data_IF_548200011924
#
_entry.id   IF_548200011924
#
_cell.length_a   1.000
_cell.length_b   1.000
_cell.length_c   1.000
_cell.angle_alpha   90.00
_cell.angle_beta   90.00
_cell.angle_gamma   90.00
#
_symmetry.space_group_name_H-M   'P 1'
#
loop_
_entity.id
_entity.type
_entity.pdbx_description
1 polymer ?
#
# COMPACT_ATOMS: atom_id res chain seq x y z
N UNK A 1 -10.60 -8.91 -14.99
CA UNK A 1 -9.25 -9.39 -14.91
C UNK A 1 -8.41 -9.00 -14.65
N UNK A 2 -7.44 -8.73 -16.13
CA UNK A 2 -6.42 -8.33 -16.92
C UNK A 2 -6.33 -7.06 -15.52
N UNK A 3 -6.94 -5.83 -15.47
CA UNK A 3 -6.71 -4.84 -15.05
C UNK A 3 -6.74 -5.72 -13.13
N UNK A 4 -7.39 -6.04 -12.55
CA UNK A 4 -7.23 -6.65 -11.33
C UNK A 4 -6.65 -7.29 -10.80
N UNK A 5 -5.21 -7.91 -11.76
CA UNK A 5 -4.26 -8.28 -11.67
C UNK A 5 -2.83 -7.52 -11.87
N UNK A 6 -3.38 -6.29 -12.40
CA UNK A 6 -2.58 -4.99 -12.51
C UNK A 6 -2.33 -4.13 -11.40
N UNK A 7 -3.64 -4.03 -10.75
CA UNK A 7 -3.84 -3.38 -9.29
C UNK A 7 -3.07 -3.92 -8.43
N UNK A 8 -3.39 -5.52 -8.20
CA UNK A 8 -3.14 -6.30 -6.82
C UNK A 8 -1.52 -6.86 -6.85
N UNK A 9 -1.36 -7.30 -7.99
CA UNK A 9 0.03 -8.20 -7.95
C UNK A 9 0.93 -6.74 -8.13
N UNK A 10 2.12 -6.95 -6.76
CA UNK A 10 3.13 -5.92 -6.54
C UNK A 10 3.90 -6.17 -7.82
N UNK A 11 4.57 -6.67 -8.59
CA UNK A 11 4.98 -7.02 -9.83
C UNK A 11 5.02 -6.47 -11.18
N UNK A 12 3.58 -6.49 -11.25
CA UNK A 12 2.68 -6.04 -12.02
C UNK A 12 2.51 -4.39 -12.36
N UNK A 13 2.44 -4.01 -10.43
CA UNK A 13 1.63 -2.45 -10.34
C UNK A 13 3.11 -1.22 -10.88
N UNK A 14 2.89 0.05 -11.02
CA UNK A 14 3.35 0.79 -11.50
C UNK A 14 4.10 1.36 -10.68
N UNK A 15 5.77 1.73 -10.34
CA UNK A 15 6.52 1.58 -9.58
C UNK A 15 6.16 3.41 -8.97
N UNK A 16 5.64 3.68 -7.45
CA UNK A 16 5.21 4.77 -7.41
C UNK A 16 6.60 5.85 -7.12
N UNK A 17 7.82 5.73 -7.59
CA UNK A 17 8.87 6.62 -8.12
C UNK A 17 8.86 7.28 -9.13
N UNK A 18 8.40 6.99 -9.70
CA UNK A 18 9.15 7.41 -11.46
C UNK A 18 7.08 7.39 -11.75
N UNK A 19 6.11 6.31 -11.41
CA UNK A 19 5.47 6.80 -12.05
C UNK A 19 4.92 6.15 -13.50
N UNK A 20 5.59 5.42 -14.14
CA UNK A 20 5.41 4.87 -15.40
C UNK A 20 5.67 3.44 -15.64
N UNK A 21 6.82 3.24 -14.99
CA UNK A 21 7.56 1.79 -15.01
C UNK A 21 6.69 0.25 -14.23
N UNK A 22 7.27 -0.60 -14.42
CA UNK A 22 6.52 -1.64 -14.03
C UNK A 22 7.43 -1.97 -12.48
N UNK A 23 6.93 -2.38 -11.51
CA UNK A 23 7.96 -2.77 -10.40
C UNK A 23 9.27 -3.84 -11.06
N UNK A 24 8.25 -5.05 -11.73
CA UNK A 24 9.72 -6.02 -12.50
C UNK A 24 10.55 -5.64 -13.27
N UNK A 25 10.43 -4.75 -14.16
CA UNK A 25 11.29 -3.88 -15.24
C UNK A 25 12.13 -3.14 -14.02
N UNK A 26 11.97 -2.84 -13.05
CA UNK A 26 12.62 -2.17 -11.94
C UNK A 26 13.87 -2.76 -11.25
N UNK A 27 12.97 -3.98 -10.85
CA UNK A 27 14.19 -4.95 -10.26
C UNK A 27 15.14 -6.04 -11.35
N UNK A 28 14.46 -6.02 -12.76
CA UNK A 28 15.44 -6.66 -13.65
C UNK A 28 16.58 -5.28 -13.84
N UNK A 29 16.45 -3.61 -14.44
CA UNK A 29 16.89 -3.07 -14.83
C UNK A 29 17.99 -2.60 -13.15
N UNK A 30 17.94 -3.01 -12.18
CA UNK A 30 18.32 -2.79 -11.00
C UNK A 30 19.65 -4.54 -10.91
N UNK A 31 19.10 -5.44 -11.47
CA UNK A 31 19.89 -6.54 -11.39
C UNK A 31 20.92 -6.04 -12.27
N UNK A 32 20.50 -5.37 -13.69
CA UNK A 32 21.56 -5.30 -14.93
C UNK A 32 22.95 -4.39 -14.14
N UNK A 33 22.37 -3.41 -13.34
CA UNK A 33 23.19 -2.43 -12.72
C UNK A 33 23.87 -2.93 -11.74
N UNK A 34 23.58 -4.13 -10.91
CA UNK A 34 24.12 -4.76 -10.13
C UNK A 34 25.52 -6.00 -10.49
N UNK A 35 25.23 -5.96 -11.99
CA UNK A 35 25.61 -6.97 -12.49
C UNK A 35 25.42 -8.78 -11.92
N UNK A 36 24.06 -8.65 -11.11
CA UNK A 36 23.81 -10.05 -10.54
C UNK A 36 22.33 -9.88 -10.56
N UNK A 37 21.95 -11.34 -10.24
CA UNK A 37 20.59 -11.86 -10.31
C UNK A 37 19.99 -11.30 -9.11
N UNK A 38 19.05 -10.58 -9.02
CA UNK A 38 18.08 -9.85 -8.27
C UNK A 38 16.55 -10.49 -7.90
N UNK A 39 16.25 -10.74 -6.80
CA UNK A 39 14.39 -11.34 -6.83
C UNK A 39 14.25 -10.89 -5.57
N UNK A 40 12.83 -10.33 -5.79
CA UNK A 40 12.16 -10.43 -4.43
C UNK A 40 11.41 -11.53 -4.08
N UNK A 41 11.48 -11.82 -3.50
CA UNK A 41 11.18 -13.30 -2.84
C UNK A 41 10.25 -13.47 -1.76
N UNK A 42 9.82 -12.69 -1.43
CA UNK A 42 8.79 -11.88 -0.26
C UNK A 42 8.80 -10.49 0.15
N UNK A 43 7.65 -10.16 0.69
CA UNK A 43 7.44 -9.22 1.57
C UNK A 43 6.04 -9.12 2.39
N UNK A 44 5.89 -7.83 3.30
CA UNK A 44 5.07 -7.96 3.91
C UNK A 44 5.10 -6.40 4.15
N UNK A 45 3.66 -6.35 4.32
CA UNK A 45 2.61 -4.81 4.71
C UNK A 45 2.42 -4.61 5.73
N UNK A 46 2.26 -3.82 6.63
CA UNK A 46 1.63 -3.57 8.09
C UNK A 46 0.90 -2.19 7.90
N UNK A 47 0.07 -2.35 8.34
CA UNK A 47 -0.91 -0.83 8.63
C UNK A 47 -1.68 -1.24 9.72
N UNK A 48 -0.82 0.74 10.67
CA UNK A 48 -1.63 0.30 11.82
C UNK A 48 -3.14 0.52 11.87
N UNK A 49 -3.91 -0.45 12.54
CA UNK A 49 -5.63 -0.59 12.83
C UNK A 49 -5.97 -1.59 11.60
N UNK A 50 -4.78 -2.30 11.07
CA UNK A 50 -4.98 -3.27 10.27
C UNK A 50 -6.15 -4.27 10.47
N UNK A 51 -7.86 -4.47 10.43
CA UNK A 51 -8.60 -5.47 10.95
C UNK A 51 -8.88 -4.59 12.38
N UNK A 52 -8.31 -3.41 12.43
CA UNK A 52 -9.75 -3.19 13.82
C UNK A 52 -10.57 -2.08 13.24
N UNK A 53 -11.87 -2.38 14.22
CA UNK A 53 -13.22 -1.38 13.83
C UNK A 53 -12.37 -0.09 14.38
N UNK A 54 -12.77 1.12 13.63
CA UNK A 54 -12.49 2.45 13.65
C UNK A 54 -14.26 2.78 14.31
N UNK A 55 -13.74 2.95 15.63
CA UNK A 55 -14.87 4.11 16.60
C UNK A 55 -15.67 4.99 15.63
N UNK A 56 -16.31 5.42 15.07
CA UNK A 56 -17.02 6.84 14.86
C UNK A 56 -17.50 7.32 15.88
N UNK A 57 -16.41 8.23 16.31
CA UNK A 57 -17.11 9.35 17.83
C UNK A 57 -17.82 10.61 17.40
N UNK A 58 -18.91 11.02 17.23
CA UNK A 58 -19.95 12.14 17.21
C UNK A 58 -19.26 13.06 18.27
N UNK A 59 -18.18 13.58 17.91
CA UNK A 59 -17.73 14.69 18.74
C UNK A 59 -18.84 15.95 19.27
N UNK A 60 -19.55 15.89 18.32
CA UNK A 60 -20.37 16.82 18.65
C UNK A 60 -22.02 16.58 19.52
N UNK A 61 -22.42 15.08 19.37
CA UNK A 61 -22.55 14.82 20.21
C UNK A 61 -22.61 14.14 21.70
N UNK A 62 -21.07 14.20 21.97
CA UNK A 62 -20.52 14.09 23.13
C UNK A 62 -20.46 15.87 23.98
N UNK A 63 -20.17 16.58 23.05
CA UNK A 63 -20.25 18.25 23.43
C UNK A 63 -21.67 18.63 24.11
N UNK A 64 -22.13 17.91 23.15
CA UNK A 64 -24.20 18.60 23.77
C UNK A 64 -24.58 17.41 25.26
N UNK A 65 -23.81 16.44 25.18
CA UNK A 65 -24.17 15.54 26.62
C UNK A 65 -23.22 16.72 27.78
N UNK A 66 -22.61 16.74 27.46
CA UNK A 66 -21.92 17.43 28.64
C UNK A 66 -22.10 18.81 29.04
N UNK A 67 -22.51 19.76 28.05
CA UNK A 67 -23.61 20.59 28.01
C UNK A 67 -25.25 21.03 28.76
N UNK A 68 -25.94 19.79 28.87
CA UNK A 68 -27.29 19.58 28.76
C UNK A 68 -27.32 19.55 30.22
N UNK A 69 -26.40 19.20 30.80
CA UNK A 69 -26.36 19.15 32.81
C UNK A 69 -26.54 20.41 33.29
#
# INVERSE_FOLDING_TARGET
MRKYYEEVVLLEQIFVVDGETKVKAVIEMAAKDAGSAIALTAFSQFNLGEGVEKEETDFAAEVAAQLGG
#
